data_IF_581251197221
#
_entry.id   IF_581251197221
#
_cell.length_a   1.000
_cell.length_b   1.000
_cell.length_c   1.000
_cell.angle_alpha   90.00
_cell.angle_beta   90.00
_cell.angle_gamma   90.00
#
_symmetry.space_group_name_H-M   'P 1'
#
loop_
_entity.id
_entity.type
_entity.pdbx_description
1 polymer ?
#
# COMPACT_ATOMS: atom_id res chain seq x y z
N UNK A 1 19.29 2.13 -14.32
CA UNK A 1 19.09 2.99 -14.92
C UNK A 1 20.25 3.08 -16.12
N UNK A 2 21.70 3.71 -15.85
CA UNK A 2 22.52 3.96 -16.63
C UNK A 2 22.95 2.65 -17.56
N UNK A 3 22.88 1.67 -17.23
CA UNK A 3 23.32 0.08 -18.10
C UNK A 3 22.12 -0.24 -19.14
N UNK A 4 21.16 0.17 -18.89
CA UNK A 4 19.94 0.23 -19.67
C UNK A 4 19.60 1.68 -20.54
N UNK A 5 20.45 2.68 -20.16
CA UNK A 5 20.35 3.51 -21.21
C UNK A 5 21.61 3.37 -21.85
N UNK A 6 22.92 3.02 -21.53
CA UNK A 6 23.99 2.71 -22.88
C UNK A 6 23.76 1.80 -23.41
N UNK A 7 22.90 0.70 -22.92
CA UNK A 7 22.46 -0.43 -24.46
C UNK A 7 21.92 0.14 -25.03
N UNK A 8 20.50 1.07 -24.48
CA UNK A 8 19.73 1.49 -25.75
C UNK A 8 20.68 2.60 -27.14
N UNK A 9 21.57 3.43 -26.10
CA UNK A 9 22.07 4.12 -26.64
C UNK A 9 22.86 3.75 -27.91
N UNK A 10 23.47 2.32 -27.71
CA UNK A 10 24.38 1.22 -28.54
C UNK A 10 23.41 0.95 -30.05
N UNK A 11 21.99 0.28 -29.70
CA UNK A 11 21.44 0.28 -30.90
C UNK A 11 20.12 0.42 -31.59
N UNK A 12 19.63 1.96 -30.74
CA UNK A 12 18.88 2.73 -31.43
C UNK A 12 18.66 3.52 -32.61
N UNK A 13 17.81 3.33 -33.11
CA UNK A 13 18.15 3.79 -34.56
C UNK A 13 17.60 5.09 -34.77
N UNK A 14 17.74 6.04 -35.74
CA UNK A 14 17.67 7.54 -36.27
C UNK A 14 16.25 7.18 -36.32
N UNK A 15 15.69 8.76 -35.79
CA UNK A 15 14.69 9.08 -35.60
C UNK A 15 13.12 8.19 -34.52
N UNK A 16 13.95 7.53 -33.59
CA UNK A 16 13.73 6.73 -32.93
C UNK A 16 12.79 7.41 -31.83
N UNK A 17 11.82 6.56 -31.09
CA UNK A 17 11.50 8.11 -29.68
C UNK A 17 11.73 6.61 -28.74
N UNK A 18 12.01 7.03 -27.43
CA UNK A 18 12.33 5.98 -26.33
C UNK A 18 11.44 6.37 -25.22
N UNK A 19 10.74 5.60 -25.02
CA UNK A 19 9.23 5.82 -24.13
C UNK A 19 9.99 5.14 -22.94
N UNK A 20 10.14 6.06 -21.93
CA UNK A 20 10.37 5.69 -20.36
C UNK A 20 8.72 5.12 -19.52
N UNK A 21 8.89 4.37 -18.88
CA UNK A 21 7.39 4.13 -18.46
C UNK A 21 7.47 3.74 -16.93
N UNK A 22 8.83 3.99 -16.70
CA UNK A 22 9.07 3.22 -15.47
C UNK A 22 8.81 4.62 -14.23
N UNK A 23 8.44 4.39 -13.11
CA UNK A 23 8.50 6.01 -12.50
C UNK A 23 10.21 6.22 -11.80
N UNK A 24 10.17 7.23 -11.95
CA UNK A 24 11.45 7.88 -12.22
C UNK A 24 11.80 9.06 -11.24
N UNK A 25 12.61 9.31 -10.70
CA UNK A 25 13.35 10.87 -10.17
C UNK A 25 12.66 11.74 -11.15
N UNK A 26 12.51 13.25 -10.78
CA UNK A 26 11.76 14.20 -11.57
C UNK A 26 13.50 14.52 -12.54
N UNK A 27 13.18 14.92 -13.61
CA UNK A 27 14.40 15.54 -14.62
C UNK A 27 15.51 14.25 -15.07
N UNK A 28 14.51 12.72 -14.54
CA UNK A 28 15.46 11.58 -15.91
C UNK A 28 14.95 11.69 -17.24
N UNK A 29 14.21 12.14 -17.72
CA UNK A 29 13.34 12.15 -18.84
C UNK A 29 14.88 13.26 -19.45
N UNK A 30 15.42 14.09 -19.21
CA UNK A 30 16.15 14.82 -19.47
C UNK A 30 17.71 14.32 -19.73
N UNK A 31 17.86 13.65 -18.09
CA UNK A 31 18.82 12.86 -18.67
C UNK A 31 19.56 11.67 -19.03
N UNK A 32 18.44 10.99 -19.61
CA UNK A 32 17.95 10.13 -20.64
C UNK A 32 18.13 11.09 -22.00
N UNK A 33 17.91 11.48 -22.17
CA UNK A 33 17.98 12.26 -23.65
C UNK A 33 19.45 13.12 -23.64
N UNK A 34 20.16 13.82 -22.56
CA UNK A 34 22.31 13.84 -23.12
C UNK A 34 22.57 12.76 -23.21
N UNK A 35 22.07 11.46 -22.16
CA UNK A 35 23.04 10.47 -22.32
C UNK A 35 22.69 9.42 -23.47
N UNK A 36 21.70 9.80 -24.35
CA UNK A 36 21.72 9.41 -25.32
C UNK A 36 22.82 9.64 -26.34
N UNK A 37 22.85 10.73 -26.78
CA UNK A 37 24.10 11.64 -26.85
C UNK A 37 23.65 11.88 -28.79
N UNK A 38 22.32 11.86 -29.29
CA UNK A 38 21.80 11.68 -30.33
C UNK A 38 21.12 12.33 -30.39
N UNK A 39 20.67 13.42 -31.33
CA UNK A 39 20.08 14.78 -31.79
C UNK A 39 18.86 13.84 -32.54
N UNK A 40 18.72 12.93 -33.08
CA UNK A 40 17.86 12.21 -34.03
C UNK A 40 17.15 11.09 -32.95
N UNK A 41 17.33 10.90 -31.65
CA UNK A 41 16.57 10.41 -30.89
C UNK A 41 15.84 11.16 -29.88
N UNK A 42 14.21 10.39 -30.02
CA UNK A 42 13.59 11.96 -28.91
C UNK A 42 13.28 10.37 -27.34
N UNK A 43 13.47 11.82 -26.57
CA UNK A 43 12.82 10.64 -24.93
C UNK A 43 10.83 11.30 -24.66
N UNK A 44 10.41 9.82 -24.41
CA UNK A 44 8.88 10.92 -24.22
C UNK A 44 8.69 10.13 -22.78
N UNK A 45 8.07 10.58 -21.71
CA UNK A 45 8.35 9.72 -20.50
C UNK A 45 6.71 9.68 -20.59
N UNK A 46 6.47 8.08 -20.38
CA UNK A 46 4.80 7.42 -20.06
C UNK A 46 4.57 6.68 -18.75
N UNK A 47 5.00 7.84 -17.69
CA UNK A 47 4.36 6.38 -16.23
C UNK A 47 3.11 6.20 -16.70
N UNK A 48 3.24 4.59 -16.04
CA UNK A 48 2.01 3.86 -15.70
C UNK A 48 1.34 4.32 -14.45
N UNK A 49 0.07 4.11 -14.13
CA UNK A 49 -0.55 3.87 -13.19
C UNK A 49 -1.52 3.00 -12.49
N UNK A 50 -0.54 1.62 -12.84
CA UNK A 50 -1.55 -0.05 -12.59
C UNK A 50 -1.09 -0.13 -11.01
N UNK A 51 -2.37 -1.07 -10.35
CA UNK A 51 -2.30 -1.01 -9.26
C UNK A 51 -2.22 -2.69 -9.06
N UNK A 52 -1.13 -3.15 -8.54
CA UNK A 52 -0.85 -4.41 -7.95
C UNK A 52 -2.05 -5.58 -8.27
N UNK A 53 -1.81 -6.66 -8.76
CA UNK A 53 -3.57 -7.66 -8.35
C UNK A 53 -4.07 -7.66 -9.96
N UNK A 54 -3.95 -5.79 -10.29
CA UNK A 54 -5.44 -5.85 -11.42
C UNK A 54 -4.30 -4.72 -12.03
N UNK A 55 -3.34 -5.10 -12.70
CA UNK A 55 -2.34 -4.63 -14.00
C UNK A 55 -2.81 -4.49 -15.24
N UNK A 56 -3.50 -5.71 -15.21
CA UNK A 56 -3.88 -5.72 -16.73
C UNK A 56 -5.56 -4.99 -16.60
N UNK A 57 -6.13 -5.64 -15.94
CA UNK A 57 -7.40 -4.06 -16.27
C UNK A 57 -7.15 -2.52 -16.12
N UNK A 58 -6.09 -2.59 -15.49
CA UNK A 58 -5.82 -0.89 -15.58
C UNK A 58 -4.70 -0.24 -16.50
N UNK A 59 -4.57 -1.56 -17.27
CA UNK A 59 -3.58 -1.15 -18.71
C UNK A 59 -5.01 -1.04 -19.88
N UNK A 60 -5.57 -1.67 -20.06
CA UNK A 60 -6.90 -1.66 -20.84
C UNK A 60 -7.53 -0.64 -20.26
N UNK A 61 -8.44 -0.45 -18.89
CA UNK A 61 -9.17 0.42 -18.78
C UNK A 61 -8.27 1.29 -17.55
N UNK A 62 -7.35 2.21 -18.14
CA UNK A 62 -6.80 3.62 -16.99
C UNK A 62 -7.92 4.50 -16.87
N UNK A 63 -7.72 5.18 -15.68
CA UNK A 63 -8.64 5.85 -15.59
C UNK A 63 -7.73 7.29 -15.93
N UNK A 64 -6.63 7.47 -17.02
CA UNK A 64 -6.04 8.42 -17.56
C UNK A 64 -4.67 7.81 -18.42
N UNK A 65 -3.82 8.13 -19.34
CA UNK A 65 -2.74 8.05 -19.88
C UNK A 65 -1.77 9.55 -19.61
N UNK A 66 -0.62 9.87 -19.49
CA UNK A 66 0.14 10.70 -19.22
C UNK A 66 1.43 10.57 -20.09
N UNK A 67 1.30 11.60 -21.04
CA UNK A 67 2.34 11.43 -21.80
C UNK A 67 3.26 13.00 -21.48
N UNK A 68 4.61 13.16 -21.42
CA UNK A 68 5.40 14.18 -21.22
C UNK A 68 6.79 14.03 -22.49
N UNK A 69 6.55 15.08 -23.20
CA UNK A 69 7.79 15.04 -24.39
C UNK A 69 8.35 16.71 -24.46
N UNK A 70 9.40 16.61 -25.10
CA UNK A 70 9.62 18.41 -25.26
C UNK A 70 9.00 18.67 -26.88
N UNK A 71 8.54 17.96 -27.59
CA UNK A 71 7.94 17.99 -28.93
C UNK A 71 6.22 17.36 -28.94
N UNK A 72 5.46 18.22 -29.46
CA UNK A 72 4.26 17.93 -29.49
C UNK A 72 4.22 16.78 -30.91
N UNK A 73 4.86 16.76 -31.80
CA UNK A 73 4.83 15.58 -32.86
C UNK A 73 4.70 13.84 -31.88
N UNK A 74 6.55 13.94 -31.30
CA UNK A 74 6.29 13.06 -30.29
C UNK A 74 5.44 12.91 -29.47
N UNK A 75 4.77 13.21 -28.77
CA UNK A 75 3.69 12.98 -27.79
C UNK A 75 2.86 12.37 -28.59
N UNK A 76 2.38 13.34 -30.05
CA UNK A 76 1.33 11.94 -30.31
C UNK A 76 1.72 11.03 -30.92
N UNK A 77 2.91 10.98 -31.39
CA UNK A 77 3.03 9.74 -31.78
C UNK A 77 2.62 8.28 -31.13
N UNK A 78 3.40 8.91 -29.33
CA UNK A 78 3.25 8.32 -28.49
C UNK A 78 1.58 8.00 -28.16
N UNK A 79 0.66 8.72 -28.13
CA UNK A 79 -0.58 8.88 -28.27
C UNK A 79 -1.46 8.23 -28.89
N UNK A 80 -1.05 8.03 -30.44
CA UNK A 80 -1.22 7.36 -31.47
C UNK A 80 -1.43 5.48 -30.78
N UNK A 81 -0.49 4.91 -30.11
CA UNK A 81 -0.36 3.31 -29.42
C UNK A 81 -1.46 3.43 -28.32
N UNK A 82 -1.86 4.16 -27.94
CA UNK A 82 -3.78 4.10 -27.21
C UNK A 82 -4.57 4.55 -27.43
N UNK A 83 -5.11 4.68 -29.58
CA UNK A 83 -5.75 5.04 -29.81
C UNK A 83 -7.20 4.03 -29.93
N UNK A 84 -6.89 2.83 -29.46
CA UNK A 84 -8.05 1.69 -29.02
C UNK A 84 -8.20 2.05 -27.32
N UNK A 85 -7.82 2.46 -26.41
CA UNK A 85 -7.88 2.95 -25.40
C UNK A 85 -8.94 3.97 -25.15
N UNK A 86 -10.24 3.78 -24.31
CA UNK A 86 -11.04 4.54 -23.72
C UNK A 86 -10.36 5.32 -23.15
N UNK A 87 -9.37 6.37 -22.74
CA UNK A 87 -9.28 6.72 -21.50
C UNK A 87 -8.73 8.73 -21.96
N UNK A 88 -8.71 9.67 -21.05
CA UNK A 88 -8.29 10.98 -21.37
C UNK A 88 -6.64 10.77 -21.11
N UNK A 89 -6.05 11.42 -22.35
CA UNK A 89 -4.59 11.66 -22.81
C UNK A 89 -4.18 13.26 -22.19
N UNK A 90 -3.49 12.88 -21.49
CA UNK A 90 -2.80 14.17 -21.14
C UNK A 90 -1.32 14.23 -21.59
N UNK A 91 -1.14 15.44 -22.82
CA UNK A 91 -0.16 15.46 -23.00
C UNK A 91 0.47 16.80 -22.20
N UNK A 92 1.97 16.63 -21.91
CA UNK A 92 2.43 17.87 -21.31
C UNK A 92 3.85 17.65 -21.21
N UNK A 93 4.58 18.50 -19.76
CA UNK A 93 6.32 18.49 -20.61
C UNK A 93 6.70 17.07 -19.62
N UNK A 94 8.43 17.01 -19.53
CA UNK A 94 8.67 15.94 -18.84
C UNK A 94 8.69 16.12 -17.39
N UNK A 95 9.14 17.27 -17.19
CA UNK A 95 8.86 17.66 -15.64
C UNK A 95 7.36 17.06 -14.75
N UNK A 96 6.54 17.96 -16.17
CA UNK A 96 5.16 17.60 -15.11
C UNK A 96 4.81 15.87 -15.28
N UNK A 97 5.10 15.05 -16.50
CA UNK A 97 4.51 13.84 -16.16
C UNK A 97 5.44 13.11 -15.12
N UNK A 98 6.75 13.06 -15.46
CA UNK A 98 7.15 12.79 -13.80
C UNK A 98 6.97 13.04 -12.89
N UNK A 99 6.14 13.90 -12.42
CA UNK A 99 5.69 14.57 -11.37
C UNK A 99 4.10 14.10 -10.96
N UNK A 100 3.97 13.83 -12.17
CA UNK A 100 2.08 13.72 -11.72
C UNK A 100 2.47 12.47 -10.84
N UNK A 101 3.32 11.00 -11.65
CA UNK A 101 3.48 9.88 -11.26
C UNK A 101 3.67 9.91 -9.05
N UNK A 102 4.32 10.93 -8.98
CA UNK A 102 4.80 10.59 -7.56
C UNK A 102 3.79 11.38 -6.81
N UNK A 103 3.26 12.44 -7.32
CA UNK A 103 2.22 13.50 -7.12
C UNK A 103 0.60 12.48 -6.60
N UNK A 104 0.65 11.56 -7.62
CA UNK A 104 -0.41 11.04 -7.13
C UNK A 104 -0.44 9.66 -5.56
N UNK A 105 0.52 8.84 -5.93
CA UNK A 105 1.02 8.44 -5.06
C UNK A 105 1.35 8.77 -3.89
N UNK A 106 2.09 9.74 -3.74
CA UNK A 106 1.75 10.95 -2.26
C UNK A 106 0.45 11.44 -2.04
N UNK A 107 -0.24 11.58 -2.63
CA UNK A 107 -1.58 12.12 -2.12
C UNK A 107 -2.55 10.77 -2.05
N UNK A 108 -2.35 9.48 -2.51
CA UNK A 108 -3.23 8.21 -2.03
C UNK A 108 -2.40 8.05 -0.46
N UNK A 109 -1.13 7.86 -0.84
CA UNK A 109 -0.77 7.82 0.90
C UNK A 109 -1.17 8.74 2.11
N UNK A 110 -1.15 9.69 1.71
CA UNK A 110 -1.43 10.99 2.46
C UNK A 110 -2.88 10.91 2.82
N UNK A 111 -3.77 10.15 2.37
CA UNK A 111 -5.67 10.22 2.20
C UNK A 111 -5.33 9.08 3.25
N UNK A 112 -4.80 7.89 3.07
CA UNK A 112 -5.08 6.55 4.18
C UNK A 112 -3.97 7.14 5.21
N UNK A 113 -3.06 8.04 5.25
CA UNK A 113 -2.48 8.55 6.54
C UNK A 113 -3.99 9.29 7.21
N UNK A 114 -4.33 10.04 6.74
CA UNK A 114 -5.44 11.29 7.50
C UNK A 114 -6.70 10.30 7.61
N UNK A 115 -7.15 9.27 7.55
CA UNK A 115 -8.06 8.60 7.34
C UNK A 115 -7.91 7.59 8.91
N UNK A 116 -6.47 7.15 8.56
CA UNK A 116 -6.15 6.23 10.08
C UNK A 116 -6.05 7.07 11.14
N UNK A 117 -5.71 8.58 10.75
CA UNK A 117 -5.85 9.14 12.26
C UNK A 117 -7.37 9.77 12.74
N UNK A 118 -7.96 9.82 11.91
CA UNK A 118 -9.82 9.81 12.04
C UNK A 118 -9.99 8.53 12.74
N UNK A 119 -9.46 7.71 12.18
CA UNK A 119 -9.86 5.96 12.90
C UNK A 119 -9.43 6.51 14.58
N UNK A 120 -7.98 6.87 14.49
CA UNK A 120 -7.70 6.98 15.90
C UNK A 120 -8.74 8.07 17.08
N UNK A 121 -8.92 8.86 16.34
CA UNK A 121 -10.27 10.38 17.30
C UNK A 121 -11.29 9.15 17.43
N UNK A 122 -11.68 8.64 16.25
CA UNK A 122 -13.14 7.96 16.43
C UNK A 122 -13.08 6.78 17.77
N UNK A 123 -11.86 6.20 18.16
CA UNK A 123 -11.87 5.23 19.18
C UNK A 123 -11.70 6.09 20.07
N UNK A 124 -11.51 7.12 20.74
CA UNK A 124 -11.39 8.66 21.37
C UNK A 124 -12.89 8.99 21.92
N UNK A 125 -13.43 9.46 20.76
CA UNK A 125 -14.93 9.49 20.93
C UNK A 125 -15.71 9.02 20.82
N UNK A 126 -15.56 7.64 20.62
CA UNK A 126 -16.96 6.83 20.46
C UNK A 126 -17.96 7.26 19.02
N UNK A 127 -17.23 7.79 17.72
CA UNK A 127 -17.77 7.80 16.56
C UNK A 127 -17.30 6.68 15.39
N UNK A 128 -17.74 6.33 15.07
CA UNK A 128 -17.93 5.50 14.18
C UNK A 128 -16.92 5.27 12.43
N UNK A 129 -15.94 5.14 12.40
CA UNK A 129 -15.03 5.54 11.08
C UNK A 129 -15.87 5.34 9.66
N UNK A 130 -16.84 4.40 10.05
CA UNK A 130 -17.61 3.50 8.16
C UNK A 130 -19.05 4.86 8.27
N UNK A 131 -19.03 5.40 9.46
CA UNK A 131 -19.74 6.48 9.23
C UNK A 131 -19.08 7.96 8.50
N UNK A 132 -18.28 8.14 9.53
CA UNK A 132 -17.53 9.14 8.74
C UNK A 132 -17.06 8.88 7.59
N UNK A 133 -16.36 7.86 6.87
CA UNK A 133 -16.09 7.93 6.03
C UNK A 133 -17.07 7.83 5.12
N UNK A 134 -17.96 7.23 4.76
CA UNK A 134 -19.13 7.40 4.09
C UNK A 134 -19.67 9.19 4.02
N UNK A 135 -20.10 9.39 5.38
CA UNK A 135 -20.56 10.82 4.82
C UNK A 135 -19.62 11.44 4.59
N UNK A 136 -18.04 11.50 4.58
CA UNK A 136 -17.62 13.00 4.02
C UNK A 136 -17.26 11.99 2.06
N UNK A 137 -17.25 10.89 2.10
CA UNK A 137 -17.11 10.50 0.86
C UNK A 137 -18.34 10.28 0.12
N UNK A 138 -19.39 10.87 0.17
CA UNK A 138 -20.52 11.68 -0.57
C UNK A 138 -20.30 12.51 -1.33
N UNK A 139 -19.22 13.60 -0.64
CA UNK A 139 -18.91 14.39 -0.94
C UNK A 139 -18.04 14.76 -2.28
N UNK A 140 -18.13 14.85 -3.65
CA UNK A 140 -17.82 14.15 -4.93
C UNK A 140 -16.06 15.04 -5.11
N UNK A 141 -15.87 15.88 -4.15
CA UNK A 141 -14.78 16.93 -4.00
C UNK A 141 -14.09 15.55 -3.10
N UNK A 142 -14.46 15.00 -2.34
CA UNK A 142 -13.49 14.09 -1.23
C UNK A 142 -13.45 12.97 -2.09
N UNK A 143 -14.42 12.20 -2.02
CA UNK A 143 -14.59 10.62 -2.79
C UNK A 143 -14.46 9.34 -1.98
N UNK A 144 -14.85 8.60 -2.27
CA UNK A 144 -15.04 7.09 -1.33
C UNK A 144 -13.83 6.08 -1.11
N UNK A 145 -13.03 6.39 -2.13
CA UNK A 145 -11.23 5.63 -2.46
C UNK A 145 -10.40 6.15 -1.97
N UNK A 146 -9.55 5.11 -0.92
CA UNK A 146 -8.60 5.68 -0.40
C UNK A 146 -8.64 5.67 1.40
N UNK A 147 -10.21 5.59 1.75
CA UNK A 147 -10.88 6.00 2.75
C UNK A 147 -10.70 5.17 4.04
N UNK A 148 -9.89 3.61 3.75
CA UNK A 148 -10.80 2.81 4.14
C UNK A 148 -9.70 2.93 5.54
N UNK A 149 -9.73 2.83 6.83
CA UNK A 149 -8.72 2.55 7.59
C UNK A 149 -8.08 1.11 8.06
N UNK A 150 -6.80 1.63 7.95
CA UNK A 150 -6.22 -0.37 8.10
C UNK A 150 -4.79 0.21 9.36
N UNK A 151 -4.22 -1.08 9.44
CA UNK A 151 -2.93 -0.80 10.53
C UNK A 151 -2.21 -0.03 9.78
N UNK A 152 -2.23 0.50 8.52
CA UNK A 152 -1.33 1.67 7.31
C UNK A 152 -0.71 1.31 6.10
N UNK A 153 -0.26 2.36 5.79
CA UNK A 153 0.12 1.62 3.96
C UNK A 153 1.56 1.48 3.63
N UNK A 154 1.95 0.36 3.00
CA UNK A 154 2.86 -0.18 2.62
C UNK A 154 2.78 -0.50 0.91
N UNK A 155 3.53 -1.43 0.29
CA UNK A 155 3.57 -1.78 -0.44
C UNK A 155 4.83 -1.29 -1.53
N UNK A 156 4.92 -1.42 -2.24
CA UNK A 156 6.64 -1.19 -3.39
C UNK A 156 6.21 0.22 -3.66
N UNK A 157 5.38 0.69 -3.64
CA UNK A 157 5.25 2.06 -4.50
C UNK A 157 4.86 3.13 -3.50
N UNK A 158 3.76 2.86 -2.11
CA UNK A 158 3.93 4.18 -1.77
C UNK A 158 4.84 4.54 -0.72
N UNK A 159 5.53 3.98 -0.31
CA UNK A 159 6.71 4.42 0.72
C UNK A 159 8.27 4.90 -0.55
N UNK A 160 7.78 4.50 -1.43
CA UNK A 160 9.48 4.63 -2.48
C UNK A 160 9.22 5.90 -2.93
N UNK A 161 8.43 6.38 -3.55
CA UNK A 161 7.63 7.32 -4.31
C UNK A 161 7.30 8.48 -3.44
N UNK A 162 6.61 8.40 -1.99
CA UNK A 162 6.60 9.41 -1.31
C UNK A 162 8.08 9.65 -0.77
N UNK A 163 9.05 8.91 -0.56
CA UNK A 163 10.70 9.12 -0.02
C UNK A 163 11.33 9.64 -1.11
N UNK A 164 11.00 9.15 -2.66
CA UNK A 164 11.67 9.88 -3.41
C UNK A 164 11.24 11.44 -3.70
N UNK A 165 10.01 11.63 -3.85
CA UNK A 165 9.27 13.03 -3.95
C UNK A 165 10.15 13.90 -2.59
N UNK A 166 10.10 13.56 -1.71
CA UNK A 166 10.55 14.55 -0.10
C UNK A 166 11.95 14.41 -0.98
N UNK A 167 12.74 13.69 -1.49
CA UNK A 167 14.05 13.74 -1.47
C UNK A 167 14.26 14.99 -2.79
N UNK A 168 13.59 14.66 -3.63
CA UNK A 168 13.78 15.68 -4.92
C UNK A 168 13.17 17.21 -4.54
N UNK A 169 11.72 17.59 -3.29
CA UNK A 169 11.61 18.76 -3.18
C UNK A 169 12.70 19.30 -2.11
N UNK A 170 13.21 19.01 -1.65
CA UNK A 170 14.88 18.82 -0.99
C UNK A 170 15.69 19.32 -1.59
N UNK A 171 16.24 18.96 -2.95
CA UNK A 171 17.11 19.08 -3.91
C UNK A 171 16.96 20.26 -4.38
N UNK A 172 15.51 20.80 -4.83
CA UNK A 172 14.80 22.21 -4.97
C UNK A 172 14.73 23.35 -4.08
N UNK A 173 15.49 22.97 -2.52
CA UNK A 173 15.19 23.86 -1.39
C UNK A 173 13.63 24.21 -0.75
N UNK A 174 12.82 22.91 -1.32
CA UNK A 174 11.81 23.26 -0.47
C UNK A 174 11.13 21.96 0.24
N UNK A 175 11.14 22.51 1.46
CA UNK A 175 10.90 21.15 2.37
C UNK A 175 9.23 21.08 2.35
N UNK A 176 8.90 19.76 2.08
CA UNK A 176 7.57 19.15 1.34
C UNK A 176 7.02 18.75 3.35
N UNK A 177 6.93 19.04 4.19
CA UNK A 177 6.78 19.17 5.69
C UNK A 177 5.21 18.71 5.68
N UNK A 178 4.50 18.36 4.90
CA UNK A 178 2.88 17.71 4.84
C UNK A 178 3.20 16.24 4.85
N UNK A 179 4.07 16.21 3.22
CA UNK A 179 4.74 14.37 3.19
C UNK A 179 5.52 13.72 3.82
N UNK A 180 6.39 14.91 4.68
CA UNK A 180 7.30 14.24 6.04
C UNK A 180 6.58 13.56 7.01
N UNK A 181 5.49 14.48 7.26
CA UNK A 181 4.48 14.01 8.61
C UNK A 181 3.93 13.05 7.84
N UNK A 182 3.37 13.07 6.79
CA UNK A 182 2.35 11.62 6.11
C UNK A 182 3.43 10.54 6.32
N UNK A 183 4.28 10.58 6.09
CA UNK A 183 5.39 9.01 6.11
C UNK A 183 6.07 8.90 7.95
N UNK A 184 6.06 9.68 8.35
CA UNK A 184 6.18 10.00 9.92
C UNK A 184 4.67 9.49 10.88
N UNK A 185 3.64 9.84 10.01
CA UNK A 185 2.29 9.52 11.04
C UNK A 185 1.94 8.02 10.55
N UNK A 186 2.34 7.18 9.13
CA UNK A 186 2.42 6.42 9.24
C UNK A 186 3.03 5.14 10.14
N UNK A 187 4.68 5.51 10.48
CA UNK A 187 5.24 4.61 11.00
C UNK A 187 4.75 4.79 12.56
N UNK A 188 4.23 6.01 13.28
CA UNK A 188 3.06 6.13 14.42
C UNK A 188 2.15 5.53 14.18
N UNK A 189 1.37 5.09 13.34
CA UNK A 189 0.28 4.27 13.17
C UNK A 189 0.63 2.70 13.40
N UNK A 190 1.78 2.14 12.40
CA UNK A 190 2.34 1.17 12.67
C UNK A 190 2.24 0.63 14.33
N UNK A 191 3.25 1.35 15.02
CA UNK A 191 3.36 1.47 16.94
C UNK A 191 1.93 1.41 17.86
N UNK A 192 1.04 2.19 17.03
CA UNK A 192 -0.22 2.50 17.40
C UNK A 192 -0.85 0.72 17.30
N UNK A 193 -1.16 0.25 16.38
CA UNK A 193 -1.68 -1.08 15.54
C UNK A 193 -0.68 -1.90 16.71
N UNK A 194 0.21 -2.37 16.86
CA UNK A 194 1.09 -3.10 17.47
C UNK A 194 0.57 -3.14 19.25
N UNK A 195 0.38 -1.84 19.44
CA UNK A 195 0.33 -1.47 21.44
C UNK A 195 -1.40 -2.18 21.52
N UNK A 196 -2.21 -2.36 20.47
CA UNK A 196 -3.66 -2.16 20.53
C UNK A 196 -3.69 -3.63 20.91
N UNK A 197 -2.67 -4.78 20.12
CA UNK A 197 -2.54 -6.04 20.35
C UNK A 197 -2.24 -6.33 21.67
N UNK A 198 -0.97 -5.23 22.10
CA UNK A 198 -0.61 -5.39 23.85
C UNK A 198 -1.55 -5.44 24.70
N UNK A 199 -2.61 -4.22 23.95
CA UNK A 199 -3.36 -4.05 25.04
C UNK A 199 -4.52 -4.92 25.22
N UNK A 200 -4.78 -5.80 24.16
CA UNK A 200 -6.00 -6.54 24.55
C UNK A 200 -5.32 -8.19 24.99
N UNK A 201 -4.52 -8.72 25.12
CA UNK A 201 -3.55 -9.30 26.05
C UNK A 201 -3.19 -9.42 27.48
N UNK A 202 -3.87 -10.26 28.03
CA UNK A 202 -3.40 -9.51 29.64
C UNK A 202 -2.09 -9.59 29.97
N UNK A 203 -1.59 -9.37 30.85
CA UNK A 203 -0.01 -8.60 31.00
C UNK A 203 0.45 -9.91 32.04
N UNK A 204 -0.30 -10.91 33.01
CA UNK A 204 -0.24 -11.95 33.40
C UNK A 204 0.34 -13.20 33.09
N UNK A 205 0.13 -13.08 31.64
CA UNK A 205 0.55 -14.23 30.32
C UNK A 205 1.74 -14.60 30.15
N UNK A 206 2.42 -15.05 30.54
CA UNK A 206 3.98 -15.23 30.57
C UNK A 206 4.42 -15.80 28.93
N UNK A 207 3.42 -16.65 27.97
CA UNK A 207 3.49 -17.28 27.04
C UNK A 207 2.28 -16.47 25.97
N UNK A 208 2.84 -15.23 25.75
CA UNK A 208 2.06 -14.18 24.71
C UNK A 208 1.62 -14.73 23.28
N UNK A 209 0.45 -15.64 22.72
CA UNK A 209 0.65 -16.07 21.60
C UNK A 209 -0.43 -15.26 20.67
N UNK A 210 -0.17 -14.78 19.67
CA UNK A 210 -0.43 -13.90 18.62
C UNK A 210 -0.86 -14.51 17.34
N UNK A 211 -1.86 -15.28 16.66
CA UNK A 211 -2.17 -15.31 15.45
C UNK A 211 -2.29 -14.10 14.68
N UNK A 212 -1.66 -14.20 13.44
CA UNK A 212 -1.93 -13.49 12.65
C UNK A 212 -3.00 -13.64 10.90
N UNK A 213 -3.69 -13.07 10.43
CA UNK A 213 -4.13 -13.62 9.12
C UNK A 213 -4.29 -12.30 8.37
N UNK A 214 -3.33 -12.91 7.18
CA UNK A 214 -2.91 -11.92 6.24
C UNK A 214 -1.35 -10.87 6.32
N UNK A 215 -0.54 -11.16 5.47
CA UNK A 215 1.01 -10.79 5.82
C UNK A 215 1.02 -9.84 4.61
N UNK A 216 0.44 -9.66 3.15
CA UNK A 216 0.74 -8.79 2.38
C UNK A 216 0.35 -7.31 2.44
N UNK A 217 0.90 -6.88 1.71
CA UNK A 217 0.61 -5.35 2.14
C UNK A 217 -1.00 -4.93 2.15
N UNK A 218 -1.49 -5.45 1.02
CA UNK A 218 -3.24 -5.63 0.31
C UNK A 218 -3.39 -6.91 0.08
N UNK A 219 -5.06 -7.85 0.10
CA UNK A 219 -5.32 -8.72 -0.44
C UNK A 219 -5.00 -8.64 -1.93
N UNK A 220 -5.14 -9.84 -2.86
CA UNK A 220 -5.05 -9.89 -4.40
C UNK A 220 -3.77 -10.18 -4.47
N UNK A 221 -2.64 -10.13 -3.92
CA UNK A 221 -1.38 -10.44 -4.44
C UNK A 221 -0.13 -11.25 -3.37
N UNK A 222 0.93 -11.42 -3.85
CA UNK A 222 1.82 -11.76 -3.06
C UNK A 222 2.96 -10.77 -2.30
N UNK A 223 3.23 -9.87 -2.86
CA UNK A 223 3.98 -8.75 -2.24
C UNK A 223 4.07 -8.15 -0.95
N UNK A 224 4.86 -8.39 -0.08
CA UNK A 224 5.36 -8.01 1.53
C UNK A 224 6.36 -7.07 1.22
N UNK A 225 6.24 -6.58 0.29
CA UNK A 225 7.29 -5.55 0.38
C UNK A 225 6.65 -4.40 1.26
N UNK A 226 7.46 -3.63 2.32
CA UNK A 226 6.66 -2.84 2.85
C UNK A 226 5.69 -3.40 3.79
N UNK A 227 4.90 -4.17 3.78
CA UNK A 227 3.84 -4.77 4.09
C UNK A 227 3.69 -4.30 5.55
N UNK A 228 2.60 -3.21 5.68
CA UNK A 228 2.07 -3.00 7.18
C UNK A 228 1.83 -4.14 8.03
N UNK A 229 1.48 -5.26 7.53
CA UNK A 229 1.16 -6.50 8.46
C UNK A 229 2.80 -7.13 9.00
N UNK A 230 3.36 -7.28 8.10
CA UNK A 230 5.38 -7.71 8.79
C UNK A 230 5.35 -6.39 9.61
N UNK A 231 5.16 -5.38 9.05
CA UNK A 231 5.86 -3.83 10.27
C UNK A 231 5.31 -4.08 11.62
N UNK A 232 3.85 -4.04 11.42
CA UNK A 232 3.16 -4.58 12.54
C UNK A 232 4.08 -5.70 13.62
N UNK A 233 4.22 -7.14 13.14
CA UNK A 233 4.72 -8.52 14.02
C UNK A 233 5.84 -8.11 14.04
N UNK A 234 6.74 -7.42 13.05
CA UNK A 234 8.33 -7.30 13.75
C UNK A 234 8.24 -6.86 15.27
N UNK A 235 7.37 -5.63 15.36
CA UNK A 235 7.43 -4.97 16.68
C UNK A 235 6.75 -5.76 17.57
N UNK A 236 6.03 -6.95 17.47
CA UNK A 236 5.56 -7.70 18.46
C UNK A 236 6.63 -8.55 18.57
N UNK A 237 7.44 -9.03 17.66
CA UNK A 237 8.61 -10.66 17.74
C UNK A 237 9.34 -9.42 18.72
N UNK A 238 9.91 -8.55 18.96
CA UNK A 238 10.98 -7.41 19.82
C UNK A 238 10.60 -7.49 20.70
N UNK A 239 9.22 -7.76 21.40
CA UNK A 239 8.67 -7.91 22.64
C UNK A 239 8.25 -9.15 22.65
N UNK A 240 9.10 -10.24 22.06
CA UNK A 240 8.95 -11.88 22.57
C UNK A 240 7.55 -12.35 22.84
N UNK A 241 6.64 -11.90 21.31
CA UNK A 241 5.65 -12.75 21.55
C UNK A 241 5.88 -13.75 20.59
N UNK A 242 5.21 -14.76 21.07
CA UNK A 242 4.85 -15.84 19.81
C UNK A 242 4.06 -15.95 19.43
N UNK A 243 4.28 -15.82 17.73
CA UNK A 243 3.86 -15.33 16.50
C UNK A 243 3.43 -16.44 15.90
N UNK A 244 2.38 -16.80 15.67
CA UNK A 244 1.96 -17.45 14.26
C UNK A 244 1.01 -17.18 12.82
N UNK A 245 1.35 -16.67 11.86
CA UNK A 245 0.88 -16.52 11.03
C UNK A 245 0.18 -17.13 9.76
N UNK A 246 -0.56 -16.29 9.09
CA UNK A 246 -1.17 -17.39 8.14
C UNK A 246 -1.35 -16.41 6.81
N UNK A 247 -1.01 -16.79 5.67
CA UNK A 247 -1.98 -15.32 4.53
C UNK A 247 -2.07 -16.46 3.00
N UNK A 248 -3.05 -16.38 2.67
CA UNK A 248 -3.09 -17.25 1.31
C UNK A 248 -1.89 -17.56 0.16
N UNK A 249 -1.09 -16.62 0.16
CA UNK A 249 -0.10 -16.90 -0.96
C UNK A 249 1.23 -17.15 -0.07
N UNK A 250 1.62 -16.45 0.97
CA UNK A 250 2.39 -17.25 1.57
C UNK A 250 3.12 -18.68 2.51
N UNK A 251 4.11 -18.85 1.83
CA UNK A 251 4.45 -20.10 2.61
C UNK A 251 6.10 -20.56 3.45
N UNK A 252 5.99 -21.04 3.70
CA UNK A 252 7.69 -21.22 4.41
C UNK A 252 8.18 -20.12 5.64
N UNK A 253 8.93 -19.71 5.57
CA UNK A 253 9.70 -19.35 6.82
C UNK A 253 10.16 -17.51 5.80
N UNK A 254 9.63 -16.77 6.42
CA UNK A 254 9.71 -15.31 6.12
C UNK A 254 11.26 -14.80 6.72
N UNK A 255 12.32 -13.69 5.65
CA UNK A 255 13.59 -13.72 6.75
C UNK A 255 13.11 -12.24 7.28
N UNK A 256 12.17 -11.95 6.86
CA UNK A 256 11.48 -10.51 7.47
C UNK A 256 11.60 -10.61 8.78
N UNK A 257 10.21 -11.64 9.19
CA UNK A 257 10.64 -12.19 10.53
C UNK A 257 10.17 -13.71 10.91
N UNK A 258 11.71 -13.66 11.80
CA UNK A 258 12.84 -14.41 11.56
C UNK A 258 12.03 -16.09 12.73
N UNK A 259 11.27 -15.44 13.77
CA UNK A 259 10.86 -15.53 15.26
C UNK A 259 9.10 -16.27 14.98
N UNK A 260 8.71 -15.59 13.74
CA UNK A 260 6.72 -15.42 13.48
C UNK A 260 6.77 -17.40 12.96
N UNK A 261 6.12 -18.17 13.08
CA UNK A 261 5.85 -19.92 12.38
C UNK A 261 4.70 -19.28 11.26
N UNK A 262 4.98 -19.81 10.01
CA UNK A 262 4.10 -19.51 8.95
C UNK A 262 3.30 -21.21 9.30
N UNK A 263 1.91 -21.15 9.68
CA UNK A 263 1.43 -21.35 9.18
C UNK A 263 0.36 -22.12 7.95
N UNK A 264 0.05 -23.28 7.77
CA UNK A 264 -0.88 -23.63 5.85
C UNK A 264 -1.56 -23.67 6.09
N UNK A 265 -2.66 -23.22 7.22
CA UNK A 265 -4.17 -23.21 7.37
C UNK A 265 -4.57 -22.16 8.55
N UNK A 266 -5.43 -22.09 8.38
CA UNK A 266 -6.11 -20.41 9.16
C UNK A 266 -6.56 -20.90 10.43
N UNK A 267 -7.40 -22.07 10.25
CA UNK A 267 -7.95 -22.63 11.80
C UNK A 267 -5.87 -23.04 12.73
N UNK A 268 -5.44 -23.75 11.86
CA UNK A 268 -4.32 -24.25 13.01
C UNK A 268 -3.63 -22.77 13.21
N UNK A 269 -3.27 -21.69 12.22
CA UNK A 269 -3.10 -20.51 13.10
C UNK A 269 -3.32 -20.13 14.06
N UNK A 270 -5.13 -20.17 14.44
CA UNK A 270 -5.24 -19.52 15.42
C UNK A 270 -5.90 -20.59 16.84
N UNK A 271 -4.94 -21.56 16.17
CA UNK A 271 -5.34 -22.49 17.98
C UNK A 271 -4.28 -22.36 19.04
N UNK A 272 -4.61 -22.34 19.82
CA UNK A 272 -4.18 -22.16 21.53
C UNK A 272 -3.68 -20.54 21.80
N UNK A 273 -4.03 -19.74 20.70
CA UNK A 273 -3.78 -18.10 20.97
C UNK A 273 -4.71 -17.56 21.53
N UNK A 274 -3.82 -16.07 22.21
CA UNK A 274 -4.68 -15.31 23.28
C UNK A 274 -5.33 -14.00 22.36
N UNK A 275 -5.28 -13.62 20.80
CA UNK A 275 -5.30 -12.56 20.33
C UNK A 275 -5.26 -13.45 18.62
N UNK A 276 -6.40 -13.24 18.13
CA UNK A 276 -6.26 -13.00 16.16
C UNK A 276 -6.11 -11.92 15.93
N UNK A 277 -5.15 -11.33 14.89
CA UNK A 277 -5.14 -10.29 14.26
C UNK A 277 -5.62 -10.29 12.71
N UNK A 278 -6.61 -9.76 12.35
CA UNK A 278 -6.48 -9.41 11.19
C UNK A 278 -6.06 -8.15 10.18
N UNK A 279 -4.77 -8.47 9.64
CA UNK A 279 -3.83 -7.70 9.14
C UNK A 279 -4.33 -7.33 7.87
N UNK A 280 -4.44 -8.82 6.95
CA UNK A 280 -4.84 -8.24 5.67
C UNK A 280 -6.01 -8.76 4.79
N UNK A 281 -7.01 -7.90 4.10
CA UNK A 281 -8.65 -8.12 4.03
C UNK A 281 -8.66 -9.13 2.83
N UNK A 282 -8.11 -9.97 3.21
CA UNK A 282 -8.67 -10.90 2.21
C UNK A 282 -10.30 -11.69 1.99
N UNK A 283 -10.15 -11.80 1.10
CA UNK A 283 -12.12 -12.40 1.22
C UNK A 283 -12.43 -13.49 1.43
N UNK A 284 -11.41 -14.57 1.07
CA UNK A 284 -11.26 -16.08 1.83
C UNK A 284 -11.09 -16.08 3.60
N UNK A 285 -10.94 -14.73 4.31
CA UNK A 285 -11.34 -15.27 5.69
C UNK A 285 -12.68 -14.56 6.04
N UNK A 286 -13.87 -14.00 5.07
CA UNK A 286 -15.01 -13.93 5.60
C UNK A 286 -15.67 -15.17 5.48
N UNK A 287 -15.41 -16.44 5.09
CA UNK A 287 -15.72 -17.63 4.78
C UNK A 287 -15.39 -18.55 5.86
N UNK A 288 -14.88 -18.48 6.49
CA UNK A 288 -14.43 -19.02 7.46
C UNK A 288 -15.05 -19.23 8.79
N UNK A 289 -15.21 -20.07 9.44
CA UNK A 289 -16.16 -20.84 10.58
C UNK A 289 -15.66 -19.72 11.83
N UNK A 290 -15.72 -18.95 11.76
CA UNK A 290 -15.33 -17.86 12.87
C UNK A 290 -15.70 -18.24 14.31
N UNK A 291 -16.62 -19.55 14.54
CA UNK A 291 -17.13 -19.93 15.55
C UNK A 291 -16.00 -20.96 16.49
N UNK A 292 -15.80 -22.03 15.28
CA UNK A 292 -14.79 -23.19 15.39
C UNK A 292 -13.22 -22.24 15.47
N UNK A 293 -13.06 -21.06 15.40
CA UNK A 293 -11.97 -20.51 15.54
C UNK A 293 -11.83 -19.70 16.61
N UNK A 294 -13.29 -19.22 17.05
CA UNK A 294 -13.28 -18.74 18.60
C UNK A 294 -13.45 -20.20 20.34
N UNK A 295 -13.88 -21.43 19.52
CA UNK A 295 -13.45 -22.35 20.34
C UNK A 295 -11.96 -22.86 20.66
N UNK A 296 -11.13 -22.68 19.26
CA UNK A 296 -9.65 -23.19 19.35
C UNK A 296 -8.60 -22.40 20.04
N UNK A 297 -9.34 -21.19 20.18
CA UNK A 297 -8.20 -20.02 20.86
C UNK A 297 -8.17 -20.22 22.49
N UNK A 298 -7.49 -20.03 23.48
CA UNK A 298 -7.09 -19.83 24.62
C UNK A 298 -8.11 -18.48 24.82
N UNK A 299 -7.76 -17.50 24.37
CA UNK A 299 -8.35 -16.65 24.73
C UNK A 299 -8.99 -15.85 23.38
N UNK A 300 -10.39 -15.78 23.49
CA UNK A 300 -11.39 -15.47 21.74
C UNK A 300 -11.22 -13.74 21.80
N UNK A 301 -10.05 -12.99 21.68
CA UNK A 301 -9.41 -11.62 21.37
C UNK A 301 -9.32 -11.63 20.06
N UNK A 302 -10.33 -10.86 19.52
CA UNK A 302 -10.35 -10.40 17.30
C UNK A 302 -9.52 -8.80 17.37
N UNK A 303 -8.66 -8.31 16.97
CA UNK A 303 -8.29 -7.38 16.69
C UNK A 303 -8.51 -7.29 15.04
N UNK A 304 -9.73 -6.69 14.90
CA UNK A 304 -9.73 -6.34 12.85
C UNK A 304 -9.20 -5.43 12.58
N UNK A 305 -8.03 -5.22 12.18
CA UNK A 305 -7.42 -3.77 11.36
C UNK A 305 -8.03 -3.39 10.30
N UNK A 306 -8.94 -4.13 9.74
CA UNK A 306 -9.37 -3.91 8.10
C UNK A 306 -11.18 -3.97 8.55
N UNK A 307 -11.40 -3.95 9.45
CA UNK A 307 -13.00 -4.06 9.76
C UNK A 307 -13.58 -4.89 8.65
N UNK A 308 -12.98 -6.63 8.33
CA UNK A 308 -13.56 -7.36 7.48
C UNK A 308 -14.52 -7.94 8.36
N UNK A 309 -15.13 -8.33 9.58
CA UNK A 309 -16.25 -8.66 10.20
C UNK A 309 -17.06 -7.73 10.91
N UNK A 310 -18.20 -8.11 10.83
CA UNK A 310 -19.09 -7.00 12.38
C UNK A 310 -19.08 -7.24 13.53
N UNK A 311 -18.60 -6.34 13.90
CA UNK A 311 -18.74 -6.27 15.57
C UNK A 311 -19.87 -6.99 16.22
N UNK A 312 -21.13 -6.79 16.31
CA UNK A 312 -22.28 -7.47 16.90
C UNK A 312 -21.95 -9.04 16.72
N UNK A 313 -21.39 -9.77 15.47
CA UNK A 313 -21.36 -10.97 15.19
C UNK A 313 -20.30 -11.82 15.40
N UNK A 314 -19.74 -11.20 15.68
CA UNK A 314 -18.03 -11.65 16.19
C UNK A 314 -18.36 -11.38 17.78
N UNK A 315 -18.97 -10.83 18.62
CA UNK A 315 -19.28 -11.00 19.79
C UNK A 315 -20.30 -11.70 20.29
N UNK A 316 -21.21 -12.04 19.71
CA UNK A 316 -22.20 -12.96 19.64
C UNK A 316 -22.05 -14.47 19.72
N UNK A 317 -20.94 -14.87 18.92
CA UNK A 317 -19.87 -15.93 18.87
C UNK A 317 -18.56 -15.80 20.05
N UNK A 318 -18.76 -14.99 20.55
CA UNK A 318 -17.76 -15.12 21.97
C UNK A 318 -16.45 -14.76 21.80
N UNK A 319 -15.79 -13.63 20.68
CA UNK A 319 -15.33 -13.00 20.37
C UNK A 319 -15.20 -11.80 21.53
N UNK A 320 -13.78 -11.29 22.30
CA UNK A 320 -13.68 -9.48 22.34
C UNK A 320 -13.04 -8.79 21.17
N UNK A 321 -14.19 -8.33 20.72
CA UNK A 321 -13.79 -7.41 19.50
C UNK A 321 -13.07 -6.44 19.18
N UNK A 322 -12.25 -5.63 18.65
CA UNK A 322 -11.79 -4.75 18.53
C UNK A 322 -11.73 -4.34 16.78
N UNK A 323 -12.24 -3.49 16.49
CA UNK A 323 -12.07 -2.73 15.22
C UNK A 323 -11.26 -1.35 15.02
N UNK A 324 -10.81 -1.05 13.97
CA UNK A 324 -10.05 -0.39 13.67
C UNK A 324 -10.82 1.33 13.60
N UNK A 325 -10.82 1.96 14.49
CA UNK A 325 -12.18 3.25 14.31
C UNK A 325 -13.54 2.56 14.54
N UNK A 326 -13.25 1.80 15.47
CA UNK A 326 -15.11 1.68 15.80
C UNK A 326 -15.24 0.96 17.08
#
# INVERSE_FOLDING_TARGET
MEKGINEISSVVKPNSIVVNKSTVPLGTAKKIQKALRRKDTHVVSNPEFLSEGNAIRDFLEPSRIVIGANSKEHSERVAELYSKVDAPILISSWESAELIKHTANAFLAMKLTFINEIATLCEITGANIKDVTNGIGYDPRIGIHYMQAGPGWGGSCFPKDSASLTQVARSFGFDFTLLEHTIELNQKHLDRTANKVKKMIPKDIEDKRVSAWGLTFKAGTDDLRYSPAVEVLKRLETEHFLITAFDPTVKGKLPELPLTEIANDPYACAEGSDLLAILTEWDDFKQLDMETVALSMRNPNLLDTRNVFEKHEMERIGFTYIGMGT
#
